data_IF_768633715067
#
_entry.id   IF_768633715067
#
_cell.length_a   1.000
_cell.length_b   1.000
_cell.length_c   1.000
_cell.angle_alpha   90.00
_cell.angle_beta   90.00
_cell.angle_gamma   90.00
#
_symmetry.space_group_name_H-M   'P 1'
#
loop_
_entity.id
_entity.type
_entity.pdbx_description
1 polymer ?
#
# COMPACT_ATOMS: atom_id res chain seq x y z
N UNK A 1 0.95 7.34 20.10
CA UNK A 1 1.46 6.04 19.69
C UNK A 1 0.14 5.26 18.80
N UNK A 2 0.88 5.07 17.65
CA UNK A 2 -0.55 4.39 16.55
C UNK A 2 -0.58 3.37 16.66
N UNK A 3 -1.85 2.46 15.58
CA UNK A 3 -2.34 1.33 15.89
C UNK A 3 -1.11 0.20 14.82
N UNK A 4 -0.45 0.99 14.42
CA UNK A 4 0.67 0.30 13.56
C UNK A 4 1.62 0.29 13.85
N UNK A 5 1.94 0.25 15.41
CA UNK A 5 3.27 0.47 16.03
C UNK A 5 3.79 -1.11 16.30
N UNK A 6 2.68 -1.73 16.43
CA UNK A 6 2.69 -3.26 15.96
C UNK A 6 3.10 -4.05 14.80
N UNK A 7 3.27 -3.39 13.54
CA UNK A 7 3.32 -4.10 12.47
C UNK A 7 4.13 -2.87 11.65
N UNK A 8 5.74 -3.13 11.74
CA UNK A 8 6.55 -2.48 10.99
C UNK A 8 6.28 -2.10 9.20
N UNK A 9 6.40 -0.81 9.13
CA UNK A 9 6.66 -1.02 7.69
C UNK A 9 7.52 -2.02 7.07
N UNK A 10 7.22 -1.98 5.77
CA UNK A 10 7.84 -3.14 4.75
C UNK A 10 8.07 -2.47 3.54
N UNK A 11 9.16 -2.98 2.82
CA UNK A 11 9.19 -2.43 1.09
C UNK A 11 8.38 -3.21 0.50
N UNK A 12 7.95 -2.24 -0.22
CA UNK A 12 6.31 -2.80 -1.45
C UNK A 12 6.78 -2.03 -2.81
N UNK A 13 6.04 -2.79 -3.51
CA UNK A 13 6.10 -1.85 -5.08
C UNK A 13 5.00 -1.69 -5.34
N UNK A 14 4.75 -0.50 -5.62
CA UNK A 14 2.97 -0.25 -6.16
C UNK A 14 3.57 -0.40 -7.86
N UNK A 15 2.50 -1.04 -8.62
CA UNK A 15 2.37 -1.22 -10.31
C UNK A 15 1.69 -0.04 -10.84
N UNK A 16 1.36 0.81 -11.35
CA UNK A 16 0.62 1.37 -11.95
C UNK A 16 0.52 0.86 -13.22
N UNK A 17 -0.75 0.95 -13.71
CA UNK A 17 -1.18 0.90 -15.47
C UNK A 17 -0.72 -0.85 -15.64
N UNK A 18 -0.22 -1.70 -14.72
CA UNK A 18 -0.10 -3.02 -15.15
C UNK A 18 -0.29 -3.75 -16.63
N UNK A 19 0.45 -3.99 -17.30
CA UNK A 19 0.51 -4.94 -18.77
C UNK A 19 0.80 -3.58 -19.65
N UNK A 20 0.53 -2.52 -19.41
CA UNK A 20 0.51 -1.94 -20.77
C UNK A 20 1.92 -0.99 -20.59
N UNK A 21 1.54 -0.48 -21.88
CA UNK A 21 2.86 0.27 -22.42
C UNK A 21 3.47 1.24 -21.22
N UNK A 22 2.54 1.64 -20.60
CA UNK A 22 2.74 3.01 -19.66
C UNK A 22 3.10 2.33 -18.29
N UNK A 23 3.33 1.14 -17.87
CA UNK A 23 3.61 0.25 -16.85
C UNK A 23 4.58 1.13 -15.83
N UNK A 24 4.25 1.53 -14.98
CA UNK A 24 5.46 2.42 -13.64
C UNK A 24 5.48 1.53 -12.93
N UNK A 25 6.34 1.22 -11.91
CA UNK A 25 6.95 0.49 -11.05
C UNK A 25 7.53 1.66 -9.60
N UNK A 26 7.01 1.56 -8.49
CA UNK A 26 7.74 2.51 -7.53
C UNK A 26 7.47 1.81 -6.19
N UNK A 27 9.10 1.75 -5.59
CA UNK A 27 9.13 1.36 -4.50
C UNK A 27 8.83 2.55 -3.58
N UNK A 28 8.38 2.01 -2.60
CA UNK A 28 8.06 2.18 -1.44
C UNK A 28 7.83 1.80 -0.14
N UNK A 29 7.56 2.06 1.10
CA UNK A 29 7.17 1.67 2.10
C UNK A 29 5.69 1.69 2.74
N UNK A 30 5.44 0.46 3.22
CA UNK A 30 3.29 0.18 3.50
C UNK A 30 3.87 -0.78 4.94
N UNK A 31 2.40 -0.85 5.69
CA UNK A 31 2.29 -1.58 6.83
C UNK A 31 1.27 -2.54 5.91
N UNK A 32 1.53 -3.37 6.05
CA UNK A 32 0.81 -4.78 5.36
C UNK A 32 0.32 -5.33 5.99
N UNK A 33 -1.30 -5.62 6.45
CA UNK A 33 -2.02 -6.55 7.22
C UNK A 33 -3.50 -7.24 6.84
N UNK A 34 -2.88 -8.80 6.38
CA UNK A 34 -3.30 -9.55 5.94
C UNK A 34 -4.07 -8.81 4.51
N UNK A 35 -5.28 -8.36 4.20
CA UNK A 35 -5.76 -8.08 3.09
C UNK A 35 -5.85 -6.50 2.75
N UNK A 36 -5.01 -5.73 3.71
CA UNK A 36 -4.64 -4.29 3.48
C UNK A 36 -3.27 -3.90 3.95
N UNK A 37 -2.99 -3.18 2.90
CA UNK A 37 -2.05 -1.55 3.03
C UNK A 37 -1.82 -0.72 3.60
N UNK A 38 -1.15 -0.11 4.22
CA UNK A 38 -1.34 1.36 4.46
C UNK A 38 -0.63 1.60 4.42
N UNK A 39 -0.47 2.89 3.46
CA UNK A 39 0.37 4.02 2.89
C UNK A 39 0.52 5.25 3.59
N UNK A 40 1.54 5.98 3.33
CA UNK A 40 1.05 7.86 3.47
C UNK A 40 0.26 8.33 2.96
N UNK A 41 -0.47 9.57 3.42
CA UNK A 41 -1.59 10.14 2.41
C UNK A 41 -1.32 10.10 1.29
N UNK A 42 0.11 10.42 0.55
CA UNK A 42 0.63 11.39 -0.12
C UNK A 42 1.07 10.37 -0.86
N UNK A 43 0.97 9.16 -1.14
CA UNK A 43 1.72 8.53 -1.97
C UNK A 43 0.07 8.13 -3.50
N UNK A 44 0.89 7.37 -4.05
CA UNK A 44 -0.31 7.09 -5.40
C UNK A 44 -0.41 5.78 -5.79
N UNK A 45 -1.60 5.43 -5.29
CA UNK A 45 -2.30 4.26 -5.00
C UNK A 45 -3.72 4.60 -5.46
N UNK A 46 -3.93 3.19 -6.53
CA UNK A 46 -5.32 3.73 -7.48
C UNK A 46 -5.98 1.99 -7.28
N UNK A 47 -6.90 2.31 -7.47
CA UNK A 47 -8.01 0.53 -7.79
C UNK A 47 -7.75 0.37 -9.35
N UNK A 48 -6.97 -0.86 -9.33
CA UNK A 48 -6.15 -1.38 -10.25
C UNK A 48 -4.81 -1.69 -10.20
N UNK A 49 -4.74 -0.38 -9.33
CA UNK A 49 -2.53 -0.93 -9.53
C UNK A 49 -2.56 -2.32 -8.76
N UNK A 50 -0.91 -2.77 -8.81
CA UNK A 50 -1.07 -4.43 -8.01
C UNK A 50 0.07 -3.75 -7.19
N UNK A 51 -0.26 -4.32 -6.10
CA UNK A 51 1.33 -3.49 -4.88
C UNK A 51 1.92 -5.39 -4.49
N UNK A 52 2.98 -5.28 -5.24
CA UNK A 52 3.87 -6.32 -4.64
C UNK A 52 4.53 -5.98 -3.04
N UNK A 53 4.51 -6.78 -2.29
CA UNK A 53 5.08 -7.84 -0.89
C UNK A 53 5.89 -8.86 -0.81
N UNK A 54 6.93 -8.71 -0.06
CA UNK A 54 8.13 -9.97 0.03
C UNK A 54 7.09 -11.03 0.27
N UNK A 55 6.77 -12.04 -0.04
CA UNK A 55 6.33 -13.23 0.57
C UNK A 55 7.41 -14.07 1.15
N UNK A 56 6.92 -14.78 2.59
CA UNK A 56 7.88 -15.66 3.52
C UNK A 56 7.98 -16.56 2.97
N UNK A 57 7.77 -17.21 1.93
CA UNK A 57 8.02 -18.43 1.42
C UNK A 57 9.12 -18.37 0.49
N UNK A 58 9.68 -17.07 0.01
CA UNK A 58 10.35 -16.81 -0.89
C UNK A 58 9.68 -16.07 -2.19
N UNK A 59 10.13 -15.03 -2.77
CA UNK A 59 9.81 -14.31 -3.98
C UNK A 59 9.00 -13.05 -3.93
N UNK A 60 8.13 -12.62 -4.25
CA UNK A 60 6.98 -11.88 -4.06
C UNK A 60 5.39 -12.17 -4.66
N UNK A 61 5.03 -11.74 -3.60
CA UNK A 61 2.99 -11.61 -4.03
C UNK A 61 2.68 -10.76 -4.07
N UNK A 62 2.34 -10.34 -5.40
CA UNK A 62 1.28 -9.80 -6.33
C UNK A 62 -0.24 -9.54 -6.08
N UNK A 63 -0.88 -8.79 -5.43
CA UNK A 63 -2.40 -8.31 -5.31
C UNK A 63 -2.95 -7.32 -6.37
N UNK A 64 -4.25 -6.98 -6.65
CA UNK A 64 -4.82 -6.17 -6.95
C UNK A 64 -5.01 -5.63 -6.31
N UNK A 65 -5.39 -3.85 -6.21
CA UNK A 65 -5.94 -2.74 -4.97
C UNK A 65 -7.66 -3.01 -5.84
N UNK A 66 -8.19 -3.45 -4.54
CA UNK A 66 -9.56 -3.19 -4.89
C UNK A 66 -10.13 -2.03 -4.70
N UNK A 67 -9.60 -1.58 -3.72
CA UNK A 67 -10.12 -0.21 -3.28
C UNK A 67 -9.36 0.47 -2.74
N UNK A 68 -9.73 1.72 -2.81
CA UNK A 68 -8.65 2.42 -1.72
C UNK A 68 -9.23 3.63 -1.00
N UNK A 69 -9.24 3.51 0.16
CA UNK A 69 -10.06 4.65 1.50
C UNK A 69 -8.97 5.33 1.92
N UNK A 70 -9.13 7.12 1.57
CA UNK A 70 -8.24 8.06 2.22
C UNK A 70 -8.77 8.00 3.66
N UNK A 71 -7.95 7.67 4.75
CA UNK A 71 -8.19 8.11 6.16
C UNK A 71 -7.58 9.36 6.59
N UNK A 72 -8.39 10.36 6.50
CA UNK A 72 -7.61 11.87 7.33
C UNK A 72 -8.66 12.07 8.32
N UNK A 73 -7.76 12.59 9.78
CA UNK A 73 -8.24 13.08 10.81
C UNK A 73 -8.23 14.35 10.65
N UNK A 74 -9.52 15.32 11.26
CA UNK A 74 -9.51 16.69 10.99
C UNK A 74 -8.72 16.91 11.97
N UNK A 75 -8.10 16.61 13.07
CA UNK A 75 -7.57 17.18 14.73
C UNK A 75 -5.97 16.53 14.74
N UNK A 76 -5.47 15.75 13.79
CA UNK A 76 -4.49 14.77 14.70
C UNK A 76 -4.18 13.97 12.59
N UNK A 77 -2.81 14.68 12.48
CA UNK A 77 -2.12 14.43 10.76
C UNK A 77 -1.92 13.20 10.99
N UNK A 78 -0.94 12.60 12.31
CA UNK A 78 0.13 11.69 12.31
C UNK A 78 -0.77 10.66 12.12
N UNK A 79 -2.30 10.19 12.01
CA UNK A 79 -3.51 8.92 11.61
C UNK A 79 -3.81 9.03 10.15
N UNK A 80 -3.14 10.39 9.35
CA UNK A 80 -3.50 10.74 8.01
C UNK A 80 -2.99 9.43 7.27
N UNK A 81 -3.69 8.69 6.37
CA UNK A 81 -3.24 7.34 5.78
C UNK A 81 -3.63 7.14 4.63
N UNK A 82 -3.32 5.93 4.03
CA UNK A 82 -4.20 5.51 2.50
C UNK A 82 -4.46 4.05 3.07
N UNK A 83 -5.70 3.10 3.00
CA UNK A 83 -5.88 1.95 3.04
C UNK A 83 -6.13 1.70 1.41
N UNK A 84 -5.32 0.75 1.29
CA UNK A 84 -5.32 0.17 0.07
C UNK A 84 -5.59 -1.47 0.33
N UNK A 85 -7.33 -2.02 -0.26
CA UNK A 85 -7.76 -3.15 -0.21
C UNK A 85 -7.44 -4.34 -1.16
N UNK A 86 -6.76 -5.25 -0.91
CA UNK A 86 -6.12 -6.01 -1.96
C UNK A 86 -6.70 -7.18 -1.97
#
# INVERSE_FOLDING_TARGET
MGIFDHFPPQDVVIVHAPGTAVEERISTKATVVQDSAFFAVHEHVYEGDIVETPDPRGGVLRRYVKKVDINQSPFDNDLDHLEAHL
#
